data_IF_804622226127
#
_entry.id   IF_804622226127
#
_cell.length_a   1.000
_cell.length_b   1.000
_cell.length_c   1.000
_cell.angle_alpha   90.00
_cell.angle_beta   90.00
_cell.angle_gamma   90.00
#
_symmetry.space_group_name_H-M   'P 1'
#
loop_
_entity.id
_entity.type
_entity.pdbx_description
1 polymer ?
#
# COMPACT_ATOMS: atom_id res chain seq x y z
N UNK A 1 15.35 31.61 -10.93
CA UNK A 1 14.41 31.51 -9.78
C UNK A 1 14.52 29.66 -9.82
N UNK A 2 14.83 29.25 -9.13
CA UNK A 2 15.28 27.47 -8.66
C UNK A 2 13.57 27.60 -8.48
N UNK A 3 13.24 26.92 -10.00
CA UNK A 3 11.67 26.14 -9.97
C UNK A 3 11.72 24.84 -9.30
N UNK A 4 12.40 24.81 -7.93
CA UNK A 4 12.03 23.35 -7.44
C UNK A 4 10.55 23.01 -7.19
N UNK A 5 10.11 22.34 -8.09
CA UNK A 5 9.04 21.46 -7.78
C UNK A 5 8.65 21.14 -6.98
N UNK A 6 7.44 20.78 -5.85
CA UNK A 6 7.45 19.67 -5.19
C UNK A 6 7.55 18.12 -5.25
N UNK A 7 8.13 17.40 -4.22
CA UNK A 7 8.17 16.05 -4.43
C UNK A 7 6.76 15.54 -4.84
N UNK A 8 7.00 14.62 -5.83
CA UNK A 8 5.40 13.70 -6.13
C UNK A 8 4.87 13.35 -5.18
N UNK A 9 5.06 12.82 -3.69
CA UNK A 9 4.80 12.63 -2.39
C UNK A 9 4.00 13.90 -2.10
N UNK A 10 3.99 15.11 -1.63
CA UNK A 10 3.86 16.06 -1.52
C UNK A 10 2.40 16.80 -2.10
N UNK A 11 2.77 16.60 -3.70
CA UNK A 11 1.62 17.04 -4.15
C UNK A 11 0.66 15.77 -3.92
N UNK A 12 0.51 14.25 -4.36
CA UNK A 12 -0.55 13.45 -3.65
C UNK A 12 -1.02 13.92 -2.60
N UNK A 13 -0.23 14.41 -1.40
CA UNK A 13 -0.47 14.00 -0.08
C UNK A 13 -1.89 15.50 -0.31
N UNK A 14 -1.12 16.97 -0.69
CA UNK A 14 -1.97 17.85 -0.92
C UNK A 14 -3.51 17.67 -1.68
N UNK A 15 -3.28 17.26 -2.85
CA UNK A 15 -4.26 16.50 -3.64
C UNK A 15 -5.44 15.60 -2.55
N UNK A 16 -4.89 14.67 -1.87
CA UNK A 16 -5.86 13.93 -1.06
C UNK A 16 -6.42 14.49 0.18
N UNK A 17 -5.77 15.60 0.45
CA UNK A 17 -6.48 16.49 1.60
C UNK A 17 -7.66 17.43 1.14
N UNK A 18 -6.85 18.03 -0.26
CA UNK A 18 -8.75 18.63 -0.62
C UNK A 18 -9.57 17.57 -0.83
N UNK A 19 -9.64 16.50 -1.51
CA UNK A 19 -10.42 15.14 -1.52
C UNK A 19 -10.78 14.83 -0.50
N UNK A 20 -10.45 14.91 0.58
CA UNK A 20 -10.75 14.56 2.29
C UNK A 20 -11.70 15.72 2.69
N UNK A 21 -10.94 16.70 2.96
CA UNK A 21 -11.16 18.05 4.04
C UNK A 21 -12.51 18.71 3.36
N UNK A 22 -12.44 19.35 1.80
CA UNK A 22 -13.17 20.15 1.23
C UNK A 22 -14.66 19.19 0.08
N UNK A 23 -14.02 18.28 -1.03
CA UNK A 23 -14.93 17.81 -1.59
C UNK A 23 -15.85 16.44 -1.00
N UNK A 24 -14.92 15.66 -0.12
CA UNK A 24 -15.85 14.99 -0.01
C UNK A 24 -17.21 15.15 0.98
N UNK A 25 -17.07 16.04 1.72
CA UNK A 25 -18.20 16.92 2.37
C UNK A 25 -19.25 16.97 1.48
N UNK A 26 -19.09 17.50 0.57
CA UNK A 26 -20.20 17.96 -0.70
C UNK A 26 -20.67 16.93 -1.17
N UNK A 27 -19.97 15.81 -1.17
CA UNK A 27 -20.63 14.62 -2.49
C UNK A 27 -21.63 13.62 -1.23
N UNK A 28 -22.54 13.18 -2.24
CA UNK A 28 -23.53 12.16 -1.41
C UNK A 28 -23.42 10.65 -2.46
N UNK A 29 -24.03 9.61 -1.79
CA UNK A 29 -23.90 8.46 -2.57
C UNK A 29 -23.00 8.13 -3.20
N UNK A 30 -23.29 7.37 -4.42
CA UNK A 30 -22.20 6.76 -5.61
C UNK A 30 -20.64 7.21 -4.87
N UNK A 31 -20.98 8.79 -5.73
CA UNK A 31 -19.90 9.91 -6.23
C UNK A 31 -18.98 9.86 -4.71
N UNK A 32 -19.55 10.19 -3.61
CA UNK A 32 -19.38 10.18 -2.39
C UNK A 32 -18.14 8.86 -2.11
N UNK A 33 -18.78 7.73 -2.33
CA UNK A 33 -18.16 6.32 -2.53
C UNK A 33 -16.91 6.27 -3.18
N UNK A 34 -16.96 6.67 -4.73
CA UNK A 34 -15.86 6.48 -5.03
C UNK A 34 -14.64 7.77 -5.02
N UNK A 35 -15.11 8.83 -4.11
CA UNK A 35 -14.60 9.95 -3.99
C UNK A 35 -13.66 9.25 -2.90
N UNK A 36 -13.92 8.26 -1.64
CA UNK A 36 -13.23 7.98 -0.81
C UNK A 36 -12.52 6.94 -1.26
N UNK A 37 -13.01 6.19 -2.22
CA UNK A 37 -11.57 5.23 -2.75
C UNK A 37 -10.61 5.68 -4.05
N UNK A 38 -10.59 7.03 -4.16
CA UNK A 38 -10.38 8.14 -5.00
C UNK A 38 -9.07 8.11 -4.01
N UNK A 39 -9.27 9.13 -3.15
CA UNK A 39 -8.56 9.69 -1.92
C UNK A 39 -7.48 8.07 -1.28
N UNK A 40 -8.46 6.82 -0.80
CA UNK A 40 -7.23 5.88 -0.76
C UNK A 40 -6.30 5.46 -1.63
N UNK A 41 -6.87 5.28 -2.67
CA UNK A 41 -5.66 5.08 -3.74
C UNK A 41 -4.64 5.81 -3.52
N UNK A 42 -4.92 7.15 -3.79
CA UNK A 42 -4.01 8.25 -3.11
C UNK A 42 -3.01 8.47 -2.51
N UNK A 43 -4.25 7.56 -1.19
CA UNK A 43 -2.63 7.58 0.13
C UNK A 43 -2.07 6.62 0.01
N UNK A 44 -1.92 5.64 -0.47
CA UNK A 44 -1.08 4.30 -1.27
C UNK A 44 -0.27 4.36 -2.11
N UNK A 45 -0.15 5.49 -3.00
CA UNK A 45 0.66 5.72 -4.01
C UNK A 45 1.77 6.83 -3.25
N UNK A 46 1.00 8.00 -2.33
CA UNK A 46 1.79 8.52 -1.30
C UNK A 46 2.79 7.49 -0.57
N UNK A 47 2.59 6.35 -0.37
CA UNK A 47 2.71 5.62 0.81
C UNK A 47 4.25 5.00 0.15
N UNK A 48 4.13 4.37 -0.96
CA UNK A 48 4.59 3.76 -1.96
C UNK A 48 5.93 4.47 -2.38
N UNK A 49 5.83 6.06 -2.93
CA UNK A 49 6.90 6.85 -3.01
C UNK A 49 7.53 7.43 -2.00
N UNK A 50 7.01 6.99 -0.96
CA UNK A 50 7.80 7.23 0.28
C UNK A 50 8.74 6.21 0.95
N UNK A 51 8.10 4.93 0.41
CA UNK A 51 9.08 4.04 1.01
C UNK A 51 10.15 3.60 0.17
N UNK A 52 11.56 3.57 0.47
CA UNK A 52 12.20 3.11 -0.25
C UNK A 52 13.04 1.82 -0.96
N UNK A 53 11.62 1.08 -0.94
CA UNK A 53 12.05 -0.10 -1.46
C UNK A 53 10.91 0.01 -2.84
N UNK A 54 11.75 -1.45 -3.58
CA UNK A 54 11.20 -1.10 -4.66
C UNK A 54 9.90 -1.48 -5.16
N UNK A 55 9.23 -0.38 -6.11
CA UNK A 55 7.80 -0.35 -6.63
C UNK A 55 7.13 -1.89 -7.11
N UNK A 56 6.59 -2.74 -5.77
CA UNK A 56 6.14 -3.95 -6.14
C UNK A 56 6.27 -4.83 -6.94
N UNK A 57 7.69 -5.47 -7.23
CA UNK A 57 8.22 -6.24 -8.09
C UNK A 57 7.91 -7.68 -8.06
N UNK A 58 7.01 -7.73 -6.52
CA UNK A 58 6.53 -8.74 -5.87
C UNK A 58 6.13 -9.64 -6.90
N UNK A 59 4.88 -9.12 -7.77
CA UNK A 59 4.46 -10.48 -8.72
C UNK A 59 5.36 -11.26 -9.74
N UNK A 60 6.64 -10.66 -9.94
CA UNK A 60 7.39 -11.85 -10.06
C UNK A 60 8.47 -12.76 -9.59
N UNK A 61 8.80 -11.94 -8.11
CA UNK A 61 9.11 -12.54 -7.03
C UNK A 61 8.36 -13.97 -6.77
N UNK A 62 7.02 -13.52 -6.08
CA UNK A 62 6.22 -14.37 -5.72
C UNK A 62 5.40 -15.25 -6.89
N UNK A 63 5.60 -14.86 -8.14
CA UNK A 63 5.07 -16.31 -9.10
C UNK A 63 6.42 -17.35 -9.00
N UNK A 64 7.95 -16.66 -9.27
CA UNK A 64 9.20 -17.72 -8.96
C UNK A 64 9.17 -18.68 -7.52
N UNK A 65 8.80 -17.66 -6.43
CA UNK A 65 8.64 -18.60 -4.94
C UNK A 65 7.75 -18.88 -4.85
N UNK A 66 6.35 -19.14 -5.83
CA UNK A 66 5.65 -19.64 -5.54
C UNK A 66 5.97 -21.24 -6.60
N UNK A 67 6.45 -20.97 -7.43
CA UNK A 67 7.03 -21.88 -8.93
C UNK A 67 8.11 -22.62 -7.99
N UNK A 68 8.95 -22.42 -6.89
CA UNK A 68 9.74 -22.85 -6.55
C UNK A 68 9.21 -24.03 -5.18
N UNK A 69 8.07 -23.84 -4.85
CA UNK A 69 7.10 -24.46 -3.71
C UNK A 69 6.96 -25.35 -4.29
N UNK A 70 6.23 -25.33 -5.47
CA UNK A 70 5.33 -26.08 -6.00
C UNK A 70 6.21 -27.15 -6.74
N UNK A 71 7.39 -26.91 -7.42
CA UNK A 71 8.72 -27.63 -7.93
C UNK A 71 9.08 -28.69 -6.96
N UNK A 72 8.82 -28.42 -5.44
CA UNK A 72 9.39 -29.04 -4.85
C UNK A 72 11.36 -28.52 -4.95
N UNK A 73 11.70 -27.70 -5.23
CA UNK A 73 13.00 -26.83 -5.01
C UNK A 73 13.17 -26.30 -4.06
N UNK A 74 11.96 -25.86 -3.74
CA UNK A 74 11.80 -25.69 -1.69
C UNK A 74 10.31 -25.70 -1.34
N UNK A 75 10.67 -26.83 -0.31
CA UNK A 75 10.42 -27.38 0.73
C UNK A 75 9.11 -26.31 1.43
N UNK A 76 7.62 -26.51 1.76
CA UNK A 76 6.70 -26.04 1.75
C UNK A 76 7.23 -25.71 3.85
N UNK A 77 7.80 -26.83 4.40
CA UNK A 77 7.91 -26.88 5.51
C UNK A 77 9.79 -26.24 6.36
N UNK A 78 10.04 -25.23 4.91
CA UNK A 78 11.31 -24.74 5.29
C UNK A 78 11.48 -23.52 6.32
N UNK A 79 12.63 -24.17 7.64
CA UNK A 79 12.61 -23.06 8.35
C UNK A 79 12.92 -21.97 7.70
N UNK A 80 12.40 -20.88 8.79
CA UNK A 80 11.96 -19.84 8.39
C UNK A 80 11.25 -18.85 7.26
N UNK A 81 10.75 -19.98 6.38
CA UNK A 81 9.89 -19.56 4.71
C UNK A 81 8.92 -18.70 5.78
N UNK A 82 7.91 -18.83 6.60
CA UNK A 82 6.35 -18.84 6.76
C UNK A 82 6.62 -17.66 7.60
N UNK A 83 7.77 -17.36 8.75
CA UNK A 83 8.29 -16.14 8.92
C UNK A 83 8.94 -14.99 8.46
N UNK A 84 9.18 -15.28 7.03
CA UNK A 84 9.80 -14.46 5.77
C UNK A 84 8.62 -13.64 5.55
N UNK A 85 7.86 -14.62 4.61
CA UNK A 85 6.64 -14.54 4.14
C UNK A 85 5.16 -13.71 4.78
N UNK A 86 5.41 -14.00 6.52
CA UNK A 86 4.53 -12.91 7.39
C UNK A 86 5.48 -11.67 7.61
N UNK A 87 6.55 -11.15 7.62
CA UNK A 87 7.29 -10.45 7.17
C UNK A 87 6.80 -9.17 6.18
N UNK A 88 6.80 -10.06 4.45
CA UNK A 88 6.94 -9.50 3.73
C UNK A 88 5.57 -8.85 3.62
N UNK A 89 3.93 -10.02 4.37
CA UNK A 89 3.02 -9.24 3.96
C UNK A 89 2.46 -8.59 4.67
N UNK A 90 3.41 -8.41 5.89
CA UNK A 90 3.19 -7.40 7.15
C UNK A 90 3.53 -6.05 6.56
N UNK A 91 4.83 -5.85 5.89
CA UNK A 91 5.17 -4.97 5.24
C UNK A 91 4.61 -4.33 4.00
N UNK A 92 3.55 -5.21 3.07
CA UNK A 92 2.31 -4.71 1.86
C UNK A 92 1.19 -4.68 2.76
N UNK A 93 0.78 -4.90 3.90
CA UNK A 93 -0.59 -4.25 4.55
C UNK A 93 0.16 -3.07 5.43
N UNK A 94 0.91 -3.06 5.93
CA UNK A 94 1.59 -1.61 6.38
C UNK A 94 1.52 -0.25 4.77
N UNK A 95 1.62 -0.89 4.27
CA UNK A 95 1.47 0.33 2.89
C UNK A 95 -0.06 0.10 1.99
N UNK A 96 -0.54 -0.76 2.16
CA UNK A 96 -2.12 -0.88 1.55
C UNK A 96 -3.23 -0.39 2.57
N UNK A 97 -2.89 -1.27 3.76
CA UNK A 97 -3.77 -0.77 4.70
C UNK A 97 -3.56 -0.89 6.19
N UNK A 98 -2.68 0.07 6.61
CA UNK A 98 -2.19 0.07 8.09
C UNK A 98 -2.72 0.08 9.15
N UNK A 99 -4.50 -0.09 9.57
CA UNK A 99 -5.04 -0.23 10.05
C UNK A 99 -5.00 -1.85 10.57
N UNK A 100 -4.61 -2.78 9.82
CA UNK A 100 -4.50 -4.29 9.80
C UNK A 100 -3.27 -4.31 10.69
N UNK A 101 -2.40 -3.49 10.85
CA UNK A 101 -1.19 -3.94 11.47
C UNK A 101 -0.51 -2.94 12.61
N UNK A 102 -1.39 -2.06 12.55
CA UNK A 102 -1.43 -1.29 13.80
C UNK A 102 -2.04 -2.07 15.07
N UNK A 103 -1.18 -2.39 16.41
CA UNK A 103 -2.05 -2.85 17.72
C UNK A 103 -3.32 -1.84 17.80
N UNK A 104 -3.24 -0.72 18.01
CA UNK A 104 -3.86 -0.20 18.81
C UNK A 104 -5.21 0.62 17.92
N UNK A 105 -5.37 -0.12 16.50
CA UNK A 105 -6.52 0.35 15.61
C UNK A 105 -8.10 -0.15 15.82
N UNK A 106 -8.91 0.53 16.32
CA UNK A 106 -10.22 -0.48 16.79
C UNK A 106 -10.85 -1.42 15.64
N UNK A 107 -10.84 -2.76 16.20
CA UNK A 107 -12.01 -4.02 15.66
C UNK A 107 -12.84 -3.12 14.88
N UNK A 108 -13.51 -3.37 13.76
CA UNK A 108 -14.86 -2.88 12.92
C UNK A 108 -16.21 -2.71 13.90
#
# INVERSE_FOLDING_TARGET
>A
MPTSVPPAATLLQAAARYLEEELLPTLDGYHRFQARVTVNVLRIVERELRSAAPPNGAGAADLALAEAIRSGRLPIDSPGLAAQLRADLAQALALNNPKWTNPESPAP
#
